data_IF_934944704296
#
_entry.id   IF_934944704296
#
_cell.length_a   1.000
_cell.length_b   1.000
_cell.length_c   1.000
_cell.angle_alpha   90.00
_cell.angle_beta   90.00
_cell.angle_gamma   90.00
#
_symmetry.space_group_name_H-M   'P 1'
#
loop_
_entity.id
_entity.type
_entity.pdbx_description
1 polymer ?
#
# COMPACT_ATOMS: atom_id res chain seq x y z
N UNK A 1 27.24 7.35 6.83
CA UNK A 1 26.09 6.24 7.05
C UNK A 1 25.09 7.37 6.36
N UNK A 2 25.05 7.35 5.22
CA UNK A 2 24.28 8.09 4.06
C UNK A 2 23.14 9.03 4.02
N UNK A 3 23.66 10.49 3.34
CA UNK A 3 23.01 11.32 3.43
C UNK A 3 21.79 11.25 2.75
N UNK A 4 22.29 10.36 1.60
CA UNK A 4 21.51 10.28 0.00
C UNK A 4 19.71 10.10 0.64
N UNK A 5 19.62 9.67 1.57
CA UNK A 5 18.06 9.11 2.00
C UNK A 5 17.17 10.52 2.32
N UNK A 6 18.20 11.66 2.56
CA UNK A 6 17.42 12.66 3.20
C UNK A 6 17.63 13.87 2.07
N UNK A 7 17.62 13.82 1.28
CA UNK A 7 17.42 14.58 -0.16
C UNK A 7 16.48 14.22 -1.31
N UNK A 8 15.52 13.30 -0.82
CA UNK A 8 14.55 12.68 -2.05
C UNK A 8 13.04 12.83 -1.68
N UNK A 9 12.31 13.88 -0.94
CA UNK A 9 11.21 14.08 -0.96
C UNK A 9 11.03 15.52 -0.81
N UNK A 10 11.37 15.96 -1.64
CA UNK A 10 10.79 17.65 -1.68
C UNK A 10 9.20 17.69 -1.10
N UNK A 11 9.12 18.80 -0.35
CA UNK A 11 7.72 18.37 0.28
C UNK A 11 6.23 19.35 -0.78
N UNK A 12 6.40 18.50 -1.73
CA UNK A 12 5.92 19.14 -2.74
C UNK A 12 4.13 19.04 -2.03
N UNK A 13 3.63 20.21 -1.40
CA UNK A 13 2.30 20.12 -0.67
C UNK A 13 1.09 19.35 -1.60
N UNK A 14 0.64 18.37 -1.32
CA UNK A 14 -0.52 17.46 -1.81
C UNK A 14 -1.62 18.95 -2.63
N UNK A 15 -2.02 19.57 -1.87
CA UNK A 15 -2.90 20.50 -2.27
C UNK A 15 -2.57 21.60 -3.22
N UNK A 16 -1.47 21.95 -3.53
CA UNK A 16 -0.56 22.69 -4.20
C UNK A 16 -0.26 21.98 -5.52
N UNK A 17 -0.20 20.76 -5.81
CA UNK A 17 -0.06 20.02 -7.10
C UNK A 17 -1.62 19.67 -7.91
N UNK A 18 -2.46 19.76 -6.71
CA UNK A 18 -4.20 19.68 -7.09
C UNK A 18 -4.21 21.01 -7.38
N UNK A 19 -3.92 21.88 -6.92
CA UNK A 19 -4.34 22.94 -7.74
C UNK A 19 -3.78 22.99 -8.88
N UNK A 20 -2.42 23.07 -8.77
CA UNK A 20 -1.49 23.27 -10.56
C UNK A 20 -2.30 22.54 -11.28
N UNK A 21 -2.72 21.29 -11.15
CA UNK A 21 -3.12 20.10 -12.35
C UNK A 21 -4.66 20.51 -12.87
N UNK A 22 -5.42 20.98 -11.81
CA UNK A 22 -6.49 21.64 -12.26
C UNK A 22 -6.68 23.00 -12.50
N UNK A 23 -5.53 23.43 -12.85
CA UNK A 23 -5.09 25.42 -13.25
C UNK A 23 -4.96 24.97 -14.72
N UNK A 24 -4.11 23.92 -14.81
CA UNK A 24 -4.34 23.29 -16.54
C UNK A 24 -5.13 22.68 -17.35
N UNK A 25 -5.53 21.68 -16.14
CA UNK A 25 -7.17 20.57 -16.93
C UNK A 25 -6.29 19.65 -17.48
N UNK A 26 -5.26 19.22 -16.45
CA UNK A 26 -4.59 18.08 -16.91
C UNK A 26 -4.10 17.02 -15.60
N UNK A 27 -4.15 15.66 -16.14
CA UNK A 27 -4.17 14.68 -15.19
C UNK A 27 -3.00 14.93 -14.85
N UNK A 28 -2.50 14.88 -13.46
CA UNK A 28 -0.88 13.89 -12.29
C UNK A 28 -0.37 13.04 -13.62
N UNK A 29 0.59 13.19 -13.64
CA UNK A 29 1.61 12.69 -13.98
C UNK A 29 3.06 12.25 -13.49
N UNK A 30 3.47 11.10 -12.58
CA UNK A 30 4.42 10.76 -11.73
C UNK A 30 5.39 10.73 -12.38
N UNK A 31 6.53 11.57 -12.61
CA UNK A 31 7.54 11.94 -13.01
C UNK A 31 8.95 11.08 -12.03
N UNK A 32 8.49 10.68 -11.04
CA UNK A 32 9.54 9.88 -10.20
C UNK A 32 9.39 8.62 -10.58
N UNK A 33 8.26 8.25 -10.52
CA UNK A 33 8.05 6.78 -10.68
C UNK A 33 6.85 6.31 -11.99
N UNK A 34 7.62 6.24 -12.82
CA UNK A 34 7.36 6.76 -14.37
C UNK A 34 6.43 4.76 -14.49
N UNK A 35 4.85 5.36 -15.29
CA UNK A 35 3.95 3.87 -15.49
C UNK A 35 4.83 3.36 -16.69
N UNK A 36 5.58 2.46 -16.22
CA UNK A 36 6.79 1.77 -17.29
C UNK A 36 7.23 0.14 -16.61
N UNK A 37 7.43 -0.43 -17.45
CA UNK A 37 7.70 -2.03 -16.73
C UNK A 37 8.79 -1.98 -16.17
N UNK A 38 9.87 -0.40 -16.34
CA UNK A 38 10.80 -0.39 -15.16
C UNK A 38 10.54 -0.19 -13.43
N UNK A 39 9.26 -0.30 -13.66
CA UNK A 39 8.33 0.53 -12.27
C UNK A 39 7.94 -1.06 -11.83
N UNK A 40 8.01 -2.04 -12.83
CA UNK A 40 7.42 -3.30 -12.37
C UNK A 40 9.01 -4.18 -12.37
N UNK A 41 9.24 -4.56 -13.65
CA UNK A 41 10.46 -5.30 -13.69
C UNK A 41 10.95 -6.82 -12.97
N UNK A 42 11.29 -7.76 -14.28
CA UNK A 42 11.39 -9.03 -14.12
C UNK A 42 9.93 -10.07 -13.62
N UNK A 43 9.36 -9.31 -13.05
CA UNK A 43 8.06 -9.99 -13.14
C UNK A 43 7.14 -10.45 -14.36
N UNK A 44 7.36 -9.54 -15.57
CA UNK A 44 6.84 -9.47 -16.57
C UNK A 44 7.33 -11.09 -17.33
N UNK A 45 8.35 -11.49 -16.88
CA UNK A 45 8.61 -12.70 -18.02
C UNK A 45 7.75 -13.84 -17.50
N UNK A 46 6.86 -13.98 -16.83
CA UNK A 46 5.69 -14.81 -15.90
C UNK A 46 4.11 -14.69 -16.52
N UNK A 47 3.99 -13.29 -17.06
CA UNK A 47 2.94 -12.90 -17.64
C UNK A 47 2.80 -12.76 -18.94
N UNK A 48 1.66 -14.05 -19.56
CA UNK A 48 1.60 -14.46 -20.75
C UNK A 48 0.82 -13.31 -21.51
N UNK A 49 0.61 -11.95 -20.99
CA UNK A 49 0.19 -11.02 -21.79
C UNK A 49 0.50 -9.60 -21.37
N UNK A 50 0.54 -8.61 -22.16
CA UNK A 50 1.04 -7.41 -22.20
C UNK A 50 0.67 -6.73 -20.89
N UNK A 51 1.47 -6.00 -20.07
CA UNK A 51 1.11 -5.29 -18.81
C UNK A 51 0.56 -4.04 -19.41
N UNK A 52 -0.95 -3.01 -19.01
CA UNK A 52 -0.91 -1.72 -19.70
C UNK A 52 -0.72 -1.16 -18.28
N UNK A 53 -0.74 0.38 -18.34
CA UNK A 53 -0.98 0.95 -17.62
C UNK A 53 -1.92 1.82 -17.29
N UNK A 54 -3.08 1.57 -16.69
CA UNK A 54 -4.54 2.23 -16.59
C UNK A 54 -5.11 2.84 -15.49
N UNK A 55 -5.70 4.23 -15.60
CA UNK A 55 -6.59 4.81 -14.62
C UNK A 55 -7.56 4.19 -14.08
N UNK A 56 -7.72 4.42 -12.92
CA UNK A 56 -9.52 3.64 -12.40
C UNK A 56 -10.76 3.90 -13.29
N UNK A 57 -10.69 5.38 -13.99
CA UNK A 57 -11.72 5.88 -14.92
C UNK A 57 -11.59 5.11 -16.39
N UNK A 58 -10.54 4.42 -16.67
CA UNK A 58 -10.25 3.36 -17.95
C UNK A 58 -10.27 1.89 -17.45
N UNK A 59 -10.51 1.24 -16.01
CA UNK A 59 -10.71 0.44 -15.75
C UNK A 59 -11.87 0.11 -15.30
N UNK A 60 -13.10 1.07 -14.78
CA UNK A 60 -14.77 0.72 -14.70
C UNK A 60 -15.11 1.63 -14.72
N UNK A 61 -16.69 2.26 -14.83
CA UNK A 61 -17.30 3.20 -14.99
C UNK A 61 -17.64 4.22 -13.80
N UNK A 62 -17.52 3.80 -12.48
CA UNK A 62 -17.70 4.82 -11.66
C UNK A 62 -16.79 4.31 -9.96
N UNK A 63 -15.31 4.73 -10.51
CA UNK A 63 -14.10 4.10 -9.84
C UNK A 63 -14.66 5.43 -8.04
N UNK A 64 -14.28 4.44 -7.05
CA UNK A 64 -14.00 4.45 -5.88
C UNK A 64 -12.77 4.58 -5.01
N UNK A 65 -12.56 5.44 -4.46
CA UNK A 65 -11.12 5.52 -3.62
C UNK A 65 -11.67 4.35 -2.37
N UNK A 66 -12.51 4.54 -1.47
CA UNK A 66 -12.86 3.97 -0.68
C UNK A 66 -14.54 3.47 -0.71
N UNK A 67 -14.95 2.46 -1.12
CA UNK A 67 -16.39 1.65 -0.93
C UNK A 67 -16.41 2.14 0.26
N UNK A 68 -18.18 1.67 0.42
CA UNK A 68 -18.93 1.81 1.39
C UNK A 68 -18.22 0.90 2.65
N UNK A 69 -17.31 1.12 3.66
CA UNK A 69 -17.06 0.54 5.21
C UNK A 69 -15.53 0.11 4.33
N UNK A 70 -14.56 -0.30 5.05
CA UNK A 70 -13.14 -1.04 4.51
C UNK A 70 -13.08 -2.08 5.59
N UNK A 71 -13.10 -3.44 5.44
CA UNK A 71 -12.95 -4.24 6.09
C UNK A 71 -11.78 -5.52 5.40
N UNK A 72 -11.18 -6.10 6.25
CA UNK A 72 -9.72 -6.81 6.34
C UNK A 72 -9.90 -7.81 5.10
N UNK A 73 -11.21 -8.18 4.99
CA UNK A 73 -11.86 -9.19 3.74
C UNK A 73 -11.92 -8.74 2.21
N UNK A 74 -11.96 -7.18 2.36
CA UNK A 74 -11.67 -6.61 0.88
C UNK A 74 -10.81 -6.41 0.17
N UNK A 75 -9.71 -7.04 0.55
CA UNK A 75 -7.93 -7.25 0.10
C UNK A 75 -7.84 -7.97 -0.38
N UNK A 76 -7.88 -8.58 -2.18
CA UNK A 76 -6.97 -9.37 -2.45
C UNK A 76 -5.44 -9.04 -2.66
N UNK A 77 -4.55 -10.18 -3.09
CA UNK A 77 -3.41 -10.14 -3.14
C UNK A 77 -3.35 -10.07 -5.00
N UNK A 78 -3.89 -10.38 -5.71
CA UNK A 78 -4.02 -10.56 -7.10
C UNK A 78 -2.76 -11.88 -7.08
N UNK A 79 -2.17 -11.66 -8.70
CA UNK A 79 -1.57 -12.56 -9.32
C UNK A 79 -0.23 -12.50 -8.99
N UNK A 80 0.34 -11.29 -8.85
CA UNK A 80 1.71 -11.10 -8.24
C UNK A 80 1.82 -9.88 -6.97
N UNK A 81 0.44 -10.44 -6.17
CA UNK A 81 1.05 -9.23 -5.28
C UNK A 81 1.55 -9.42 -3.99
N UNK A 82 1.84 -9.30 -3.16
CA UNK A 82 2.40 -10.05 -1.91
C UNK A 82 2.05 -9.67 -0.84
N UNK A 83 2.18 -11.14 -0.43
CA UNK A 83 1.30 -11.97 0.83
C UNK A 83 1.50 -11.15 2.78
N UNK A 84 2.84 -10.76 2.15
CA UNK A 84 3.16 -9.80 3.57
C UNK A 84 2.51 -8.58 3.46
N UNK A 85 2.18 -7.75 2.45
CA UNK A 85 1.91 -6.52 2.12
C UNK A 85 0.56 -6.20 2.94
N UNK A 86 -0.23 -7.88 2.29
CA UNK A 86 -1.67 -8.22 2.37
C UNK A 86 -1.99 -8.44 3.81
N UNK A 87 -1.08 -9.36 4.33
CA UNK A 87 -1.57 -9.41 5.95
C UNK A 87 -1.31 -7.89 6.74
N UNK A 88 -0.09 -6.84 6.71
CA UNK A 88 -0.02 -6.16 7.46
C UNK A 88 -1.37 -4.86 7.07
N UNK A 89 -1.54 -4.93 5.44
CA UNK A 89 -2.94 -4.15 5.08
C UNK A 89 -4.23 -4.64 5.76
N UNK A 90 -4.67 -5.78 5.94
CA UNK A 90 -5.85 -6.50 6.53
C UNK A 90 -5.65 -6.42 7.98
N UNK A 91 -4.33 -5.90 8.57
CA UNK A 91 -4.80 -6.09 9.98
C UNK A 91 -4.91 -4.46 10.06
N UNK A 92 -4.26 -3.39 9.23
CA UNK A 92 -4.60 -2.44 10.00
C UNK A 92 -6.25 -1.97 9.33
N UNK A 93 -6.79 -2.14 8.60
CA UNK A 93 -8.48 -2.19 8.43
C UNK A 93 -8.88 -2.31 9.78
N UNK A 94 -8.56 -3.28 10.58
CA UNK A 94 -9.18 -3.22 11.91
C UNK A 94 -8.95 -2.59 12.89
N UNK A 95 -8.36 -1.47 12.43
CA UNK A 95 -7.87 -0.05 13.13
C UNK A 95 -7.96 1.43 12.64
N UNK A 96 -9.00 1.60 12.35
CA UNK A 96 -9.85 2.85 11.40
C UNK A 96 -8.49 4.14 11.70
N UNK A 97 -8.70 4.39 12.65
CA UNK A 97 -7.40 5.38 13.08
C UNK A 97 -5.87 5.27 12.43
N UNK A 98 -5.31 4.34 12.51
CA UNK A 98 -4.04 3.55 11.73
C UNK A 98 -4.19 4.02 10.58
N UNK A 99 -5.29 3.33 9.72
CA UNK A 99 -5.71 3.19 8.13
C UNK A 99 -5.77 4.84 7.96
N UNK A 100 -6.39 5.29 8.19
CA UNK A 100 -6.80 7.03 8.16
C UNK A 100 -5.58 7.69 8.07
N UNK A 101 -4.45 7.40 8.78
CA UNK A 101 -3.20 7.96 8.53
C UNK A 101 -2.23 7.62 7.85
N UNK A 102 -2.38 6.06 7.18
CA UNK A 102 -1.76 5.85 6.26
C UNK A 102 -2.18 6.18 4.98
N UNK A 103 -3.97 6.05 4.83
CA UNK A 103 -4.49 6.62 3.52
C UNK A 103 -5.58 7.25 3.79
N UNK A 104 -5.31 9.04 4.10
CA UNK A 104 -5.91 10.31 4.27
C UNK A 104 -7.30 9.87 3.81
N UNK A 105 -8.55 10.11 4.04
CA UNK A 105 -9.90 9.69 3.37
C UNK A 105 -10.45 11.00 2.97
N UNK A 106 -9.33 11.82 2.77
CA UNK A 106 -9.71 13.83 1.86
C UNK A 106 -9.69 13.42 0.20
N UNK A 107 -9.38 11.76 -0.15
CA UNK A 107 -9.30 11.97 -1.28
C UNK A 107 -10.24 10.61 -2.13
N UNK A 108 -10.64 11.41 -3.52
CA UNK A 108 -12.09 10.69 -4.30
C UNK A 108 -11.40 10.51 -5.44
N UNK A 109 -12.53 10.23 -6.38
CA UNK A 109 -12.19 10.12 -7.94
C UNK A 109 -13.49 10.89 -8.45
N UNK A 110 -14.24 11.93 -7.51
CA UNK A 110 -15.05 12.84 -8.18
C UNK A 110 -14.46 14.17 -7.87
N UNK A 111 -15.29 15.05 -6.99
CA UNK A 111 -14.89 16.50 -7.03
C UNK A 111 -13.86 16.51 -6.70
N UNK A 112 -13.26 17.12 -8.28
CA UNK A 112 -11.81 17.91 -7.80
C UNK A 112 -10.68 17.03 -8.34
N UNK A 113 -11.06 16.03 -9.07
CA UNK A 113 -10.38 14.71 -9.25
C UNK A 113 -9.61 15.30 -9.94
N UNK A 114 -7.92 14.58 -9.90
CA UNK A 114 -6.90 15.38 -11.33
C UNK A 114 -5.69 13.84 -11.39
N UNK A 115 -6.25 12.55 -11.00
CA UNK A 115 -5.15 11.81 -10.92
C UNK A 115 -4.01 11.44 -10.23
N UNK A 116 -3.96 13.00 -8.95
CA UNK A 116 -2.99 12.60 -7.84
C UNK A 116 -3.34 11.90 -6.42
N UNK A 117 -3.00 10.77 -6.03
CA UNK A 117 -2.99 10.55 -4.44
C UNK A 117 -2.19 10.60 -3.66
N UNK A 118 -2.07 10.78 -2.70
CA UNK A 118 -1.06 10.84 -1.53
C UNK A 118 -1.77 9.63 -0.30
N UNK A 119 -0.51 8.98 -0.08
CA UNK A 119 -0.20 8.18 1.07
C UNK A 119 0.73 8.48 2.24
N UNK A 120 0.68 8.02 3.11
CA UNK A 120 2.11 8.66 4.83
C UNK A 120 2.37 7.13 4.99
N UNK A 121 3.81 7.03 5.27
CA UNK A 121 4.67 6.22 5.75
C UNK A 121 5.92 6.74 6.81
N UNK A 122 5.67 5.77 7.96
CA UNK A 122 6.64 5.77 8.68
C UNK A 122 8.05 5.51 8.52
N UNK A 123 9.12 6.23 8.46
CA UNK A 123 10.32 6.12 8.28
C UNK A 123 11.40 7.24 8.52
N UNK A 124 11.88 5.99 9.29
CA UNK A 124 13.19 6.87 9.97
C UNK A 124 13.31 7.80 11.41
N UNK A 125 11.89 7.53 11.96
CA UNK A 125 11.53 8.88 13.15
C UNK A 125 10.26 9.25 12.53
N UNK A 126 10.04 9.11 10.80
CA UNK A 126 8.94 10.58 10.50
C UNK A 126 8.38 10.05 9.42
N UNK A 127 6.97 10.82 10.11
CA UNK A 127 5.49 10.42 8.60
C UNK A 127 6.33 11.24 7.29
N UNK A 128 6.19 10.23 6.25
CA UNK A 128 7.00 10.65 5.16
C UNK A 128 5.68 10.77 4.18
N UNK A 129 4.91 12.00 3.54
CA UNK A 129 3.99 12.02 2.32
C UNK A 129 4.97 11.43 1.15
N UNK A 130 3.57 10.44 0.26
CA UNK A 130 4.46 9.69 -0.90
C UNK A 130 3.43 10.20 -1.83
N UNK A 131 3.81 10.97 -2.47
CA UNK A 131 1.91 11.09 -3.86
C UNK A 131 2.48 10.34 -4.81
N UNK A 132 1.69 10.32 -5.73
CA UNK A 132 1.50 8.75 -6.81
C UNK A 132 0.46 9.48 -8.18
N UNK A 133 0.72 9.73 -9.47
CA UNK A 133 -0.75 9.46 -10.06
C UNK A 133 -1.11 7.64 -9.65
N UNK A 134 -2.63 8.02 -10.72
CA UNK A 134 -3.22 6.32 -10.23
C UNK A 134 -3.05 5.87 -11.46
N UNK A 135 -2.34 5.65 -12.44
CA UNK A 135 -1.98 4.93 -12.85
C UNK A 135 -1.47 3.38 -12.63
N UNK A 136 -2.52 2.38 -12.81
CA UNK A 136 -2.45 1.13 -12.27
C UNK A 136 -1.77 0.17 -13.05
N UNK A 137 -0.84 -0.71 -13.40
CA UNK A 137 -0.69 -1.83 -13.71
C UNK A 137 -2.05 -3.02 -14.37
N UNK A 138 -2.18 -3.15 -15.06
CA UNK A 138 -3.36 -4.17 -15.42
C UNK A 138 -2.89 -5.13 -16.54
N UNK A 139 -3.48 -6.34 -16.49
CA UNK A 139 -3.38 -7.31 -17.74
C UNK A 139 -4.81 -7.71 -18.14
N UNK A 140 -5.30 -7.53 -18.99
CA UNK A 140 -6.81 -8.04 -20.21
C UNK A 140 -7.63 -6.74 -19.11
N UNK A 141 -7.49 -6.02 -18.73
CA UNK A 141 -7.90 -4.45 -17.86
C UNK A 141 -8.62 -5.24 -16.70
N UNK A 142 -7.91 -5.96 -16.09
CA UNK A 142 -7.59 -6.36 -14.52
C UNK A 142 -6.60 -6.17 -13.75
N UNK A 143 -6.46 -5.61 -12.70
CA UNK A 143 -5.13 -5.07 -11.97
C UNK A 143 -4.88 -6.66 -11.29
N UNK A 144 -3.17 -6.47 -11.56
CA UNK A 144 -2.69 -7.70 -11.36
C UNK A 144 -1.95 -7.95 -9.92
N UNK A 145 -1.92 -6.54 -9.07
CA UNK A 145 -1.00 -6.53 -7.94
C UNK A 145 -2.43 -6.39 -6.88
N UNK A 146 -2.27 -6.15 -5.67
CA UNK A 146 -3.38 -5.73 -4.76
C UNK A 146 -4.48 -5.02 -5.23
N UNK A 147 -5.54 -5.70 -4.68
CA UNK A 147 -6.79 -4.88 -5.21
C UNK A 147 -7.61 -5.56 -4.19
N UNK A 148 -9.26 -4.52 -4.37
CA UNK A 148 -10.45 -4.94 -3.79
C UNK A 148 -11.29 -6.38 -4.45
N UNK A 149 -11.87 -6.56 -3.27
CA UNK A 149 -13.09 -7.42 -3.67
C UNK A 149 -14.35 -6.65 -4.55
N UNK A 150 -14.21 -5.56 -4.34
CA UNK A 150 -15.10 -4.85 -5.08
C UNK A 150 -14.58 -3.80 -6.25
N UNK A 151 -14.55 -4.33 -7.42
CA UNK A 151 -14.20 -3.82 -8.76
C UNK A 151 -14.14 -2.47 -8.91
N UNK A 152 -14.68 -1.65 -8.42
CA UNK A 152 -14.43 -0.14 -8.37
C UNK A 152 -13.87 0.32 -6.85
N UNK A 153 -13.63 -0.20 -6.28
CA UNK A 153 -12.77 0.52 -5.04
C UNK A 153 -11.30 0.46 -5.32
N UNK A 154 -10.17 1.50 -5.04
CA UNK A 154 -8.67 1.64 -5.35
C UNK A 154 -7.99 2.13 -4.40
N UNK A 155 -8.26 2.38 -3.56
CA UNK A 155 -7.73 2.26 -2.31
C UNK A 155 -6.16 1.52 -1.78
N UNK A 156 -6.81 0.66 -1.98
CA UNK A 156 -5.88 -1.01 -1.78
C UNK A 156 -4.45 -0.74 -2.80
N UNK A 157 -4.96 -1.10 -4.13
CA UNK A 157 -4.04 -0.98 -5.16
C UNK A 157 -3.24 0.27 -5.17
N UNK A 158 -3.56 1.16 -4.99
CA UNK A 158 -2.88 2.65 -4.61
C UNK A 158 -2.11 2.83 -3.88
N UNK A 159 -2.45 2.43 -2.55
CA UNK A 159 -1.26 2.37 -1.40
C UNK A 159 -0.28 1.04 -1.55
N UNK A 160 -0.72 0.20 -2.35
CA UNK A 160 0.75 -0.52 -3.04
C UNK A 160 1.98 0.05 -3.63
N UNK A 161 1.25 0.89 -4.65
CA UNK A 161 1.97 1.51 -5.66
C UNK A 161 2.72 2.65 -4.94
N UNK A 162 1.66 3.25 -3.88
CA UNK A 162 2.64 4.29 -3.34
C UNK A 162 4.10 3.90 -2.29
N UNK A 163 3.45 2.59 -1.74
CA UNK A 163 4.75 1.60 -1.11
C UNK A 163 6.09 0.83 -2.15
N UNK A 164 4.76 0.69 -3.60
CA UNK A 164 6.53 0.27 -4.67
C UNK A 164 6.98 2.08 -4.96
N UNK A 165 6.64 2.64 -4.54
CA UNK A 165 7.37 4.33 -5.20
C UNK A 165 8.51 4.16 -4.26
N UNK A 166 7.84 4.28 -2.85
CA UNK A 166 8.96 4.62 -1.67
C UNK A 166 10.04 3.59 -1.87
N UNK A 167 9.96 2.59 -1.95
CA UNK A 167 11.15 1.59 -2.46
C UNK A 167 11.39 1.49 -3.70
N UNK A 168 11.06 2.54 -4.59
CA UNK A 168 11.64 2.36 -5.99
C UNK A 168 10.92 2.17 -7.06
N UNK A 169 10.25 0.53 -6.78
CA UNK A 169 9.72 -0.32 -7.74
C UNK A 169 8.68 -1.17 -6.90
N UNK A 170 7.41 -1.75 -7.77
CA UNK A 170 7.45 -3.38 -7.18
C UNK A 170 7.94 -4.15 -7.28
N UNK A 171 9.30 -4.77 -8.09
CA UNK A 171 10.13 -5.98 -7.20
C UNK A 171 11.08 -5.70 -6.35
N UNK A 172 10.57 -4.35 -5.95
CA UNK A 172 11.44 -4.46 -4.32
C UNK A 172 10.82 -4.53 -3.11
N UNK A 173 9.53 -5.30 -3.85
CA UNK A 173 8.40 -5.40 -2.44
C UNK A 173 8.38 -6.60 -2.67
N UNK A 174 8.99 -7.74 -3.36
CA UNK A 174 8.98 -9.73 -3.35
C UNK A 174 9.64 -10.21 -2.12
N UNK A 175 10.92 -9.11 -1.55
CA UNK A 175 11.32 -9.66 -0.55
C UNK A 175 11.04 -8.68 0.58
N UNK A 176 9.98 -8.33 0.73
CA UNK A 176 9.55 -8.04 1.91
C UNK A 176 9.04 -8.81 3.19
N UNK A 177 8.91 -8.40 4.28
CA UNK A 177 8.43 -8.81 5.72
C UNK A 177 7.49 -8.00 6.31
N UNK A 178 6.38 -9.16 7.01
CA UNK A 178 5.48 -8.03 7.79
C UNK A 178 5.47 -7.32 8.81
N UNK A 179 6.41 -7.49 9.62
CA UNK A 179 7.18 -6.85 10.52
C UNK A 179 7.74 -5.71 10.00
N UNK A 180 8.38 -5.16 8.52
CA UNK A 180 8.85 -4.23 8.50
C UNK A 180 8.00 -3.36 7.71
N UNK A 181 6.82 -3.90 7.32
CA UNK A 181 5.67 -3.51 6.54
C UNK A 181 4.65 -2.98 7.71
N UNK A 182 4.35 -3.44 8.79
CA UNK A 182 3.39 -3.04 10.14
C UNK A 182 4.47 -1.98 10.51
N UNK A 183 5.80 -1.90 10.39
CA UNK A 183 6.78 -0.51 11.26
C UNK A 183 6.19 0.54 10.57
N UNK A 184 6.15 0.52 9.30
CA UNK A 184 6.09 1.50 7.89
C UNK A 184 4.44 2.29 8.20
N UNK A 185 3.73 0.78 8.27
CA UNK A 185 2.22 1.51 8.69
C UNK A 185 1.79 2.28 9.72
N UNK A 186 2.81 1.83 10.74
CA UNK A 186 1.91 2.49 11.99
C UNK A 186 2.85 3.08 12.64
N UNK A 187 4.58 3.01 12.88
CA UNK A 187 5.57 3.86 13.23
C UNK A 187 5.68 3.48 14.86
N UNK A 188 5.14 2.00 14.74
CA UNK A 188 5.06 1.02 16.13
C UNK A 188 6.31 0.33 15.95
N UNK A 189 6.50 0.05 17.46
CA UNK A 189 7.56 -1.47 17.82
C UNK A 189 7.25 -2.93 17.69
N UNK A 190 7.47 -3.24 16.73
CA UNK A 190 6.81 -4.58 16.04
C UNK A 190 7.91 -5.40 16.48
N UNK A 191 7.17 -6.67 17.48
CA UNK A 191 7.85 -7.67 17.98
C UNK A 191 7.33 -9.08 17.59
N UNK A 192 8.48 -9.77 17.28
CA UNK A 192 7.92 -11.37 17.07
C UNK A 192 8.48 -12.29 17.80
N UNK A 193 7.92 -13.22 17.56
CA UNK A 193 8.02 -14.25 18.80
C UNK A 193 7.88 -15.62 18.44
N UNK A 194 8.99 -17.21 18.22
CA UNK A 194 8.24 -18.22 17.56
C UNK A 194 7.01 -18.86 18.99
N UNK A 195 6.12 -19.35 18.52
CA UNK A 195 5.05 -19.80 19.04
C UNK A 195 5.27 -21.57 19.51
N UNK A 196 5.88 -21.65 19.18
CA UNK A 196 7.17 -22.96 18.97
C UNK A 196 7.92 -23.21 20.71
N UNK A 197 8.11 -23.98 20.79
CA UNK A 197 9.02 -24.16 22.26
C UNK A 197 8.83 -23.44 23.55
N UNK A 198 7.97 -22.08 23.51
CA UNK A 198 7.11 -21.41 24.78
C UNK A 198 6.51 -22.02 25.42
N UNK A 199 7.14 -21.41 26.62
CA UNK A 199 5.87 -21.26 27.87
C UNK A 199 4.49 -21.21 27.12
N UNK A 200 3.02 -21.80 27.42
CA UNK A 200 2.11 -21.71 27.33
C UNK A 200 0.99 -20.15 28.00
N UNK A 201 1.97 -20.60 29.06
CA UNK A 201 0.98 -19.56 30.29
C UNK A 201 1.83 -17.96 29.77
N UNK A 202 3.00 -17.83 29.86
CA UNK A 202 3.53 -16.87 29.37
C UNK A 202 3.00 -15.95 28.31
N UNK A 203 3.42 -17.33 26.93
CA UNK A 203 2.45 -16.68 25.72
C UNK A 203 1.44 -16.25 26.25
N UNK A 204 0.12 -16.38 26.90
CA UNK A 204 -0.95 -16.03 27.09
C UNK A 204 -0.67 -14.75 27.48
N UNK A 205 -0.22 -14.37 28.93
CA UNK A 205 0.40 -13.34 29.57
C UNK A 205 0.45 -12.02 28.66
N UNK A 206 1.19 -12.63 27.96
CA UNK A 206 1.96 -11.61 26.90
C UNK A 206 0.68 -11.29 25.94
N UNK A 207 0.16 -11.87 25.47
CA UNK A 207 -1.00 -11.62 24.51
C UNK A 207 -2.21 -11.19 24.93
N UNK A 208 -2.22 -11.08 26.67
CA UNK A 208 -3.79 -10.75 26.81
C UNK A 208 -3.58 -9.44 27.09
N UNK A 209 -1.61 -8.97 27.53
CA UNK A 209 -1.52 -7.65 27.95
C UNK A 209 -1.37 -6.63 26.48
N UNK A 210 -1.27 -7.28 25.56
CA UNK A 210 -1.40 -6.52 24.12
C UNK A 210 -2.80 -6.55 23.73
N UNK A 211 -3.82 -6.92 24.09
CA UNK A 211 -5.57 -6.49 23.62
C UNK A 211 -5.61 -5.35 24.14
N UNK A 212 -5.54 -4.86 25.83
CA UNK A 212 -5.87 -3.38 26.59
C UNK A 212 -5.02 -2.18 25.91
N UNK A 213 -4.11 -2.59 25.07
CA UNK A 213 -3.31 -1.45 24.45
C UNK A 213 -3.86 -1.14 23.02
N UNK A 214 -4.59 -1.74 22.41
CA UNK A 214 -4.92 -1.75 21.17
C UNK A 214 -3.82 -1.86 20.09
N UNK A 215 -2.90 -3.33 20.99
CA UNK A 215 -1.89 -3.51 19.72
C UNK A 215 -2.53 -4.55 18.33
N UNK A 216 -1.88 -4.27 17.06
CA UNK A 216 -2.05 -5.09 16.47
C UNK A 216 -1.34 -6.29 16.26
N UNK A 217 -2.04 -7.59 16.77
CA UNK A 217 -1.61 -8.79 16.49
C UNK A 217 -1.52 -9.54 15.05
N UNK A 218 -0.23 -10.22 14.64
CA UNK A 218 -0.93 -10.76 13.37
C UNK A 218 -0.09 -12.25 14.02
N UNK A 219 -0.67 -13.42 13.35
CA UNK A 219 0.02 -14.69 13.50
C UNK A 219 0.29 -15.05 12.20
N UNK A 220 1.32 -16.21 11.87
CA UNK A 220 1.44 -16.52 11.01
C UNK A 220 2.32 -17.88 11.18
N UNK A 221 1.58 -19.31 9.98
CA UNK A 221 2.24 -20.36 9.95
C UNK A 221 3.49 -20.60 9.00
N UNK A 222 4.18 -21.19 9.29
CA UNK A 222 5.48 -21.18 8.21
C UNK A 222 4.89 -22.56 7.43
N UNK A 223 4.79 -22.67 6.44
CA UNK A 223 4.78 -23.77 5.41
C UNK A 223 6.08 -24.21 5.08
N UNK A 224 6.99 -25.01 5.61
CA UNK A 224 7.99 -25.76 5.43
C UNK A 224 7.78 -26.81 4.37
N UNK A 225 7.99 -26.72 3.04
CA UNK A 225 8.05 -27.63 2.04
C UNK A 225 8.66 -28.39 2.32
N UNK A 226 8.40 -29.80 2.36
CA UNK A 226 9.03 -31.21 2.45
C UNK A 226 9.57 -31.55 1.15
#
# INVERSE_FOLDING_TARGET
MNQTLQSRTQRTNFQFLKRQCRDRGELFNDNEFISSIKSINNLCKTINYPIVWMRPHEICSNPKFIAEGVTQFDVNQGEYGDPWLLAAISSLTLTPKFLDRVVPPDQNFDYGYCGVFRFRFWQFGDWVEVLIDDRLPTSKGKLIFLHSSDPSEFWAALLEKAYAKLYGRYEALIYGITSKTLQDLTGGIVQSFPLNGHDKFLTFQVLNSAVPRSTLLIASINILYV
#
